data_IF_195348276775
#
_entry.id   IF_195348276775
#
_cell.length_a   1.000
_cell.length_b   1.000
_cell.length_c   1.000
_cell.angle_alpha   90.00
_cell.angle_beta   90.00
_cell.angle_gamma   90.00
#
_symmetry.space_group_name_H-M   'P 1'
#
loop_
_entity.id
_entity.type
_entity.pdbx_description
1 polymer ?
#
# COMPACT_ATOMS: atom_id res chain seq x y z
N UNK A 1 -70.72 4.62 16.72
CA UNK A 1 -69.40 3.98 17.37
C UNK A 1 -68.76 2.89 16.95
N UNK A 2 -70.21 1.71 16.98
CA UNK A 2 -69.42 0.44 16.39
C UNK A 2 -69.17 0.17 14.67
N UNK A 3 -70.40 1.03 14.17
CA UNK A 3 -70.10 0.86 12.80
C UNK A 3 -69.23 1.64 12.06
N UNK A 4 -68.34 2.65 12.80
CA UNK A 4 -67.62 4.07 12.32
C UNK A 4 -66.07 2.83 12.87
N UNK A 5 -66.20 2.26 13.64
CA UNK A 5 -64.74 1.33 13.68
C UNK A 5 -64.73 0.32 12.91
N UNK A 6 -65.60 -0.72 12.63
CA UNK A 6 -65.93 -1.45 11.66
C UNK A 6 -65.42 -0.57 10.06
N UNK A 7 -65.88 0.42 9.62
CA UNK A 7 -65.35 1.28 8.45
C UNK A 7 -63.98 1.43 8.53
N UNK A 8 -63.55 2.03 9.25
CA UNK A 8 -61.95 2.36 9.62
C UNK A 8 -60.91 1.14 9.70
N UNK A 9 -61.65 0.16 9.98
CA UNK A 9 -60.74 -1.22 10.14
C UNK A 9 -60.42 -1.91 8.41
N UNK A 10 -62.06 -1.69 8.00
CA UNK A 10 -61.98 -1.80 6.32
C UNK A 10 -61.45 -1.06 5.71
N UNK A 11 -61.28 0.08 6.00
CA UNK A 11 -60.49 0.81 5.33
C UNK A 11 -58.49 0.52 5.38
N UNK A 12 -58.22 0.37 6.66
CA UNK A 12 -56.94 -0.11 6.53
C UNK A 12 -56.58 -1.38 5.76
N UNK A 13 -57.33 -2.31 6.05
CA UNK A 13 -57.39 -3.64 5.41
C UNK A 13 -57.17 -3.37 3.88
N UNK A 14 -58.29 -2.40 3.78
CA UNK A 14 -58.34 -2.15 1.88
C UNK A 14 -56.83 -1.03 1.95
N UNK A 15 -56.37 -0.60 2.55
CA UNK A 15 -54.71 0.35 1.99
C UNK A 15 -53.58 -0.77 2.50
N UNK A 16 -53.44 -1.36 3.50
CA UNK A 16 -52.38 -2.63 3.50
C UNK A 16 -51.70 -2.92 2.55
N UNK A 17 -52.58 -3.80 1.36
CA UNK A 17 -52.15 -3.72 0.30
C UNK A 17 -51.01 -2.47 -0.46
N UNK A 18 -51.74 -1.74 -0.86
CA UNK A 18 -51.25 -0.26 -1.94
C UNK A 18 -49.41 0.35 -0.40
N UNK A 19 -49.92 0.17 0.54
CA UNK A 19 -48.38 0.47 1.34
C UNK A 19 -47.67 -0.74 0.72
N UNK A 20 -47.67 -1.90 1.01
CA UNK A 20 -46.90 -3.09 0.47
C UNK A 20 -46.04 -3.33 -0.55
N UNK A 21 -47.15 -2.88 -1.79
CA UNK A 21 -46.29 -2.52 -3.13
C UNK A 21 -45.55 -1.33 -3.33
N UNK A 22 -45.22 -0.42 -2.12
CA UNK A 22 -44.28 0.52 -2.66
C UNK A 22 -43.16 0.53 -2.36
N UNK A 23 -42.49 -1.00 -1.46
CA UNK A 23 -41.20 -1.85 -2.00
C UNK A 23 -41.00 -2.46 -2.75
N UNK A 24 -40.97 -1.89 -3.87
CA UNK A 24 -39.91 -2.25 -4.95
C UNK A 24 -38.81 -3.82 -4.74
N UNK A 25 -39.12 -4.80 -4.34
CA UNK A 25 -38.27 -5.93 -4.24
C UNK A 25 -37.08 -5.26 -5.42
N UNK A 26 -35.61 -5.11 -5.07
CA UNK A 26 -34.88 -5.69 -5.55
C UNK A 26 -34.04 -6.61 -6.11
N UNK A 27 -34.22 -7.28 -7.16
CA UNK A 27 -33.90 -8.45 -7.95
C UNK A 27 -32.43 -8.86 -7.90
N UNK A 28 -31.96 -10.24 -7.53
CA UNK A 28 -30.95 -10.02 -7.46
C UNK A 28 -30.33 -9.83 -9.01
N UNK A 29 -30.68 -10.04 -9.82
CA UNK A 29 -30.35 -9.77 -11.52
C UNK A 29 -30.14 -8.18 -11.33
N UNK A 30 -31.50 -7.26 -10.44
CA UNK A 30 -30.62 -5.16 -10.49
C UNK A 30 -30.15 -5.08 -9.73
N UNK A 31 -29.98 -5.70 -8.48
CA UNK A 31 -28.19 -5.95 -7.85
C UNK A 31 -26.84 -6.45 -8.68
N UNK A 32 -27.48 -7.62 -9.43
CA UNK A 32 -26.04 -7.81 -10.12
C UNK A 32 -25.71 -7.10 -11.58
N UNK A 33 -26.85 -5.91 -11.69
CA UNK A 33 -26.44 -4.69 -12.76
C UNK A 33 -25.85 -3.49 -12.05
N UNK A 34 -25.76 -3.58 -10.62
CA UNK A 34 -25.15 -2.40 -9.66
C UNK A 34 -24.22 -3.07 -8.73
N UNK A 35 -23.74 -4.05 -8.37
CA UNK A 35 -22.16 -5.02 -7.97
C UNK A 35 -21.00 -4.48 -8.67
N UNK A 36 -20.47 -3.38 -8.73
CA UNK A 36 -19.31 -3.22 -9.22
C UNK A 36 -18.93 -3.85 -10.45
N UNK A 37 -19.39 -3.47 -11.56
CA UNK A 37 -19.27 -3.84 -13.06
C UNK A 37 -18.30 -2.73 -13.58
N UNK A 38 -18.04 -1.71 -12.85
CA UNK A 38 -16.92 -0.68 -13.25
C UNK A 38 -15.23 -0.61 -12.26
N UNK A 39 -14.58 -0.78 -13.02
CA UNK A 39 -13.29 -0.56 -12.72
C UNK A 39 -12.81 0.65 -11.93
N UNK A 40 -12.28 0.53 -10.34
CA UNK A 40 -12.11 1.45 -9.64
C UNK A 40 -10.40 2.01 -10.24
N UNK A 41 -10.57 3.64 -10.47
CA UNK A 41 -9.31 4.40 -10.38
C UNK A 41 -8.89 5.11 -9.92
N UNK A 42 -8.08 4.57 -9.25
CA UNK A 42 -7.07 5.69 -7.83
C UNK A 42 -6.43 6.28 -8.84
N UNK A 43 -6.10 7.96 -9.15
CA UNK A 43 -5.49 8.80 -9.47
C UNK A 43 -4.49 9.08 -8.20
N UNK A 44 -3.24 8.75 -8.49
CA UNK A 44 -1.91 9.49 -7.54
C UNK A 44 -1.90 10.84 -8.33
N UNK A 45 -1.79 12.08 -7.97
CA UNK A 45 -1.16 12.95 -8.21
C UNK A 45 -0.07 13.78 -6.86
N UNK A 46 1.41 13.34 -7.17
CA UNK A 46 2.27 13.95 -6.63
C UNK A 46 2.08 13.14 -5.15
N UNK A 47 2.03 12.22 -4.92
CA UNK A 47 1.76 11.44 -3.47
C UNK A 47 3.53 10.98 -3.09
N UNK A 48 3.95 11.74 -2.62
CA UNK A 48 5.64 11.51 -2.16
C UNK A 48 5.80 10.61 -0.49
N UNK A 49 6.64 10.07 -0.46
CA UNK A 49 6.69 9.61 1.10
C UNK A 49 8.24 9.97 1.27
N UNK A 50 8.20 11.16 2.41
CA UNK A 50 9.21 11.75 2.46
C UNK A 50 9.51 11.38 4.18
N UNK A 51 10.93 11.91 4.52
CA UNK A 51 11.31 11.61 5.77
C UNK A 51 11.36 10.16 6.28
N UNK A 52 11.78 9.45 5.55
CA UNK A 52 12.19 7.34 5.65
C UNK A 52 13.21 7.88 6.35
N UNK A 53 13.52 7.50 7.93
CA UNK A 53 14.90 7.46 8.69
C UNK A 53 15.14 6.05 8.68
N UNK A 54 16.16 5.57 8.54
CA UNK A 54 17.30 4.69 9.01
C UNK A 54 18.51 5.21 9.62
N UNK A 55 18.65 4.66 10.92
CA UNK A 55 19.88 5.53 12.23
C UNK A 55 20.96 4.52 11.71
N UNK A 56 20.89 3.55 11.66
CA UNK A 56 21.79 2.05 11.54
C UNK A 56 21.59 1.07 10.72
N UNK A 57 22.31 0.29 10.05
CA UNK A 57 21.66 -1.63 9.64
C UNK A 57 23.32 -1.89 9.67
N UNK A 58 23.16 -3.13 10.45
CA UNK A 58 24.54 -3.82 10.83
C UNK A 58 24.10 -5.19 10.59
N UNK A 59 25.07 -6.00 10.16
CA UNK A 59 25.18 -7.29 9.99
C UNK A 59 26.78 -7.72 10.44
N UNK A 60 26.63 -9.12 11.05
CA UNK A 60 27.52 -9.35 11.50
C UNK A 60 26.97 -10.52 13.04
N UNK A 61 27.91 -11.44 13.46
CA UNK A 61 27.91 -12.20 14.60
C UNK A 61 29.03 -12.09 16.09
N UNK A 62 28.54 -12.74 16.85
CA UNK A 62 29.34 -12.52 18.76
C UNK A 62 30.23 -13.41 18.37
N UNK A 63 30.52 -14.39 17.26
CA UNK A 63 31.72 -15.18 17.71
C UNK A 63 32.90 -15.08 16.85
N UNK A 64 32.75 -14.02 15.89
CA UNK A 64 33.73 -13.31 14.83
C UNK A 64 33.97 -14.55 14.12
N UNK A 65 35.32 -14.28 12.84
CA UNK A 65 35.62 -15.39 12.10
C UNK A 65 36.20 -16.47 12.77
N UNK A 66 36.83 -17.52 12.37
CA UNK A 66 38.19 -18.02 12.46
C UNK A 66 39.14 -17.76 12.62
N UNK A 67 40.32 -17.39 13.72
CA UNK A 67 41.04 -16.63 14.14
C UNK A 67 40.95 -15.19 14.68
N UNK A 68 39.88 -14.73 15.07
CA UNK A 68 39.36 -13.89 15.95
C UNK A 68 38.81 -14.23 17.15
N UNK A 69 39.14 -13.48 18.49
CA UNK A 69 38.79 -14.16 19.55
C UNK A 69 37.49 -13.03 19.83
N UNK A 70 36.69 -11.98 18.99
CA UNK A 70 35.75 -11.36 19.46
C UNK A 70 34.54 -11.20 18.48
N UNK A 71 33.46 -10.80 19.08
CA UNK A 71 32.51 -10.18 17.84
C UNK A 71 33.00 -9.39 17.10
N UNK A 72 32.04 -9.17 15.66
CA UNK A 72 32.82 -8.33 14.77
C UNK A 72 30.85 -7.88 14.26
N UNK A 73 30.99 -6.67 13.77
CA UNK A 73 29.63 -5.79 12.87
C UNK A 73 29.98 -4.80 12.09
N UNK A 74 29.77 -5.07 10.42
CA UNK A 74 29.43 -3.94 9.92
C UNK A 74 28.64 -3.32 9.38
N UNK A 75 28.70 -2.58 8.85
CA UNK A 75 27.34 -1.81 8.87
C UNK A 75 27.04 -0.50 8.14
N UNK A 76 25.75 -0.03 8.18
CA UNK A 76 26.08 1.40 8.07
C UNK A 76 25.48 2.22 9.18
N UNK A 77 26.31 3.57 9.63
CA UNK A 77 25.96 3.92 10.59
C UNK A 77 25.50 6.05 10.17
N UNK A 78 25.23 6.57 10.58
CA UNK A 78 25.01 8.20 10.42
C UNK A 78 24.04 7.82 9.62
N UNK A 79 23.45 7.43 8.88
CA UNK A 79 22.55 7.28 6.86
C UNK A 79 21.60 8.50 7.13
N UNK A 80 22.46 9.32 6.19
CA UNK A 80 21.60 10.79 5.93
C UNK A 80 20.80 10.55 4.55
N UNK A 81 19.64 10.26 4.88
CA UNK A 81 18.31 10.16 3.06
C UNK A 81 17.69 11.55 2.93
N UNK A 82 18.49 11.99 1.80
CA UNK A 82 18.15 13.00 1.13
C UNK A 82 16.95 13.18 0.00
N UNK A 83 15.61 14.02 0.03
CA UNK A 83 15.11 13.85 -1.75
C UNK A 83 13.94 13.07 -0.84
N UNK A 84 13.19 12.48 -2.01
CA UNK A 84 12.34 11.95 -2.44
C UNK A 84 12.17 10.38 -2.70
N UNK A 85 12.01 9.77 -1.63
CA UNK A 85 12.05 8.38 -1.57
C UNK A 85 11.14 7.26 -2.63
N UNK A 86 9.97 7.66 -2.31
CA UNK A 86 9.68 7.11 -3.29
C UNK A 86 8.06 8.16 -3.64
N UNK A 87 8.23 8.41 -5.22
CA UNK A 87 6.73 9.03 -5.59
C UNK A 87 6.14 8.29 -7.06
N UNK A 88 4.86 8.29 -6.53
CA UNK A 88 3.66 7.95 -7.49
C UNK A 88 3.17 8.74 -8.52
N UNK A 89 3.27 8.78 -9.70
CA UNK A 89 2.49 9.44 -10.76
C UNK A 89 1.53 8.39 -11.25
N UNK A 90 0.14 8.84 -11.72
CA UNK A 90 -0.13 8.64 -12.65
C UNK A 90 -1.79 7.52 -12.42
N UNK A 91 -2.66 7.05 -13.12
CA UNK A 91 -3.83 6.77 -12.68
C UNK A 91 -3.16 5.01 -11.96
N UNK A 92 -3.46 4.69 -11.16
CA UNK A 92 -3.70 3.18 -10.76
C UNK A 92 -5.08 2.06 -11.26
N UNK A 93 -5.35 1.62 -11.86
CA UNK A 93 -6.43 1.09 -12.36
C UNK A 93 -6.21 -0.21 -11.86
N UNK A 94 -7.77 -0.44 -10.98
CA UNK A 94 -8.33 -1.83 -10.13
C UNK A 94 -9.33 -2.28 -11.11
N UNK A 95 -9.21 -3.43 -11.81
CA UNK A 95 -10.08 -4.06 -12.26
C UNK A 95 -10.68 -6.21 -12.04
N UNK A 96 -11.30 -6.47 -11.84
CA UNK A 96 -12.19 -7.47 -11.32
C UNK A 96 -12.63 -8.09 -11.83
N UNK A 97 -12.16 -9.50 -13.33
CA UNK A 97 -12.99 -9.80 -13.87
C UNK A 97 -12.93 -11.25 -14.17
N UNK A 98 -13.77 -12.08 -15.21
CA UNK A 98 -13.85 -13.69 -15.65
C UNK A 98 -13.86 -13.49 -17.04
N UNK A 99 -13.07 -14.62 -17.70
CA UNK A 99 -12.69 -14.29 -18.73
C UNK A 99 -11.86 -15.93 -18.86
N UNK A 100 -12.57 -17.15 -18.54
CA UNK A 100 -12.29 -18.39 -18.23
C UNK A 100 -11.86 -18.71 -16.72
N UNK A 101 -10.72 -17.95 -16.82
CA UNK A 101 -10.40 -17.48 -14.84
C UNK A 101 -10.86 -16.17 -14.09
N UNK A 102 -11.34 -15.93 -13.30
CA UNK A 102 -11.69 -14.97 -12.38
C UNK A 102 -9.73 -14.36 -11.96
N UNK A 103 -10.09 -13.48 -12.49
CA UNK A 103 -8.59 -12.48 -11.66
C UNK A 103 -9.22 -11.18 -11.45
N UNK A 104 -7.90 -10.29 -10.74
CA UNK A 104 -8.12 -8.83 -10.21
C UNK A 104 -6.30 -8.39 -11.12
N UNK A 105 -6.88 -7.76 -12.06
CA UNK A 105 -6.26 -7.09 -13.02
C UNK A 105 -5.66 -5.87 -12.50
N UNK A 106 -4.47 -5.24 -12.23
CA UNK A 106 -3.83 -3.68 -11.59
C UNK A 106 -2.66 -3.49 -12.82
N UNK A 107 -3.48 -1.85 -13.17
CA UNK A 107 -2.39 -1.62 -14.23
C UNK A 107 -1.93 -0.69 -12.97
N UNK A 108 -0.69 -0.68 -12.55
CA UNK A 108 0.49 0.26 -11.78
C UNK A 108 0.78 1.64 -12.15
N UNK A 109 0.62 2.30 -11.17
CA UNK A 109 1.09 3.80 -11.60
C UNK A 109 2.32 3.88 -11.63
N UNK A 110 2.92 4.89 -12.48
CA UNK A 110 4.30 4.76 -12.12
C UNK A 110 4.86 5.01 -10.84
N UNK A 111 5.54 4.29 -10.48
CA UNK A 111 6.64 3.90 -8.97
C UNK A 111 7.73 4.75 -9.68
N UNK A 112 8.16 5.82 -9.09
CA UNK A 112 9.79 6.10 -8.92
C UNK A 112 10.46 6.26 -7.38
N UNK A 113 11.51 5.77 -7.57
CA UNK A 113 12.36 5.79 -6.34
C UNK A 113 13.19 7.20 -6.88
N UNK A 114 13.49 8.02 -5.96
CA UNK A 114 14.09 9.29 -6.23
C UNK A 114 13.79 10.29 -7.04
N UNK A 115 12.23 10.11 -7.61
CA UNK A 115 11.60 11.03 -8.39
C UNK A 115 12.55 11.57 -9.04
N UNK A 116 12.13 13.14 -9.82
CA UNK A 116 12.69 13.82 -10.88
C UNK A 116 14.37 14.12 -10.41
N UNK A 117 15.00 14.44 -9.11
CA UNK A 117 16.03 15.22 -8.41
C UNK A 117 16.91 13.60 -8.28
N UNK A 118 16.46 12.93 -8.15
CA UNK A 118 17.01 11.09 -7.34
C UNK A 118 17.35 11.42 -5.43
N UNK A 119 17.33 10.13 -5.16
CA UNK A 119 17.77 9.88 -3.97
C UNK A 119 19.13 10.34 -3.70
N UNK A 120 19.22 11.14 -2.43
CA UNK A 120 21.36 11.11 -2.05
C UNK A 120 21.11 10.01 -0.71
N UNK A 121 22.15 9.34 -1.03
CA UNK A 121 22.04 8.40 0.45
C UNK A 121 23.61 8.84 0.62
N UNK A 122 23.90 9.30 1.74
CA UNK A 122 25.32 9.41 2.67
C UNK A 122 25.47 8.52 4.15
N UNK A 123 26.42 7.64 3.91
CA UNK A 123 26.33 7.10 5.42
C UNK A 123 27.72 6.81 5.98
N UNK A 124 28.02 6.56 6.84
CA UNK A 124 29.56 5.81 7.40
C UNK A 124 29.31 4.54 7.25
N UNK A 125 30.50 4.14 6.28
CA UNK A 125 30.74 2.58 6.68
C UNK A 125 31.65 2.33 7.65
N UNK A 126 30.79 1.42 9.03
CA UNK A 126 31.30 1.26 9.84
C UNK A 126 31.88 -0.23 10.30
N UNK A 127 33.09 -0.69 11.12
CA UNK A 127 33.33 -1.72 11.32
C UNK A 127 33.17 -1.61 13.27
N UNK A 128 32.67 -2.47 14.24
CA UNK A 128 32.87 -2.42 15.34
C UNK A 128 32.31 -3.82 15.93
N UNK A 129 32.96 -3.89 17.56
CA UNK A 129 32.65 -4.78 18.23
C UNK A 129 31.59 -5.05 18.64
N UNK A 130 30.54 -3.92 18.33
CA UNK A 130 29.36 -4.24 18.45
C UNK A 130 28.22 -3.41 17.29
N UNK A 131 26.98 -4.33 17.44
CA UNK A 131 26.32 -4.07 16.57
C UNK A 131 25.58 -2.26 16.50
N UNK A 132 25.93 -1.97 17.36
CA UNK A 132 25.62 -0.40 17.66
C UNK A 132 26.06 0.48 16.74
N UNK A 133 27.15 0.23 16.05
CA UNK A 133 28.25 0.68 15.26
C UNK A 133 28.56 2.30 15.92
N UNK A 134 28.38 2.68 17.10
CA UNK A 134 28.97 3.80 18.17
C UNK A 134 30.48 3.79 18.53
N UNK A 135 31.50 3.06 17.81
CA UNK A 135 33.16 3.63 18.16
C UNK A 135 33.24 4.82 17.92
N UNK A 136 34.11 5.56 17.96
CA UNK A 136 34.61 6.98 17.90
C UNK A 136 35.64 6.93 16.63
N UNK A 137 36.41 5.46 16.74
CA UNK A 137 37.10 5.23 15.57
C UNK A 137 36.51 3.80 14.34
N UNK A 138 35.49 3.54 14.66
CA UNK A 138 34.63 2.45 13.89
C UNK A 138 34.97 2.71 12.35
N UNK A 139 34.85 4.08 12.11
CA UNK A 139 34.66 4.40 10.73
C UNK A 139 35.72 3.77 9.70
N UNK A 140 35.48 3.15 8.48
CA UNK A 140 35.76 2.73 8.11
C UNK A 140 35.78 2.84 6.48
N UNK A 141 35.29 3.77 6.44
CA UNK A 141 34.55 4.27 5.04
C UNK A 141 33.14 5.34 4.45
N UNK A 142 33.29 6.02 3.50
CA UNK A 142 32.04 6.74 3.81
C UNK A 142 31.50 6.22 2.30
N UNK A 143 29.89 5.64 2.28
CA UNK A 143 29.12 5.13 1.13
C UNK A 143 28.40 6.85 0.54
N UNK A 144 28.91 6.94 -0.61
CA UNK A 144 27.98 7.66 -1.00
C UNK A 144 27.35 7.78 -2.09
N UNK A 145 25.95 7.85 -1.85
CA UNK A 145 25.12 7.56 -3.45
C UNK A 145 24.36 9.08 -4.11
N UNK A 146 24.56 8.89 -5.07
CA UNK A 146 24.07 10.38 -5.42
C UNK A 146 23.31 10.12 -6.74
N UNK A 147 22.17 10.99 -6.91
CA UNK A 147 21.08 10.54 -7.77
C UNK A 147 20.45 9.69 -8.16
N UNK A 148 20.55 8.45 -7.09
CA UNK A 148 19.89 6.69 -7.44
C UNK A 148 18.15 6.88 -7.79
N UNK A 149 17.84 6.83 -8.87
CA UNK A 149 16.87 6.40 -9.58
C UNK A 149 16.28 5.35 -9.90
N UNK A 150 15.19 4.52 -9.51
CA UNK A 150 14.15 3.74 -9.57
C UNK A 150 12.92 3.85 -10.79
N UNK A 151 12.79 2.89 -11.47
CA UNK A 151 11.42 3.15 -11.89
C UNK A 151 10.68 1.54 -11.82
N UNK A 152 9.59 1.54 -11.38
CA UNK A 152 8.50 0.44 -11.67
C UNK A 152 7.50 0.78 -12.69
N UNK A 153 7.40 -0.07 -13.97
CA UNK A 153 5.94 0.65 -14.12
C UNK A 153 5.70 -0.94 -14.92
N UNK A 154 4.07 -1.15 -14.79
CA UNK A 154 3.48 -2.60 -15.44
C UNK A 154 2.32 -3.04 -15.09
N UNK A 155 1.90 -3.90 -15.07
CA UNK A 155 0.61 -4.81 -14.10
C UNK A 155 1.27 -5.94 -13.44
N UNK A 156 0.04 -5.57 -12.59
CA UNK A 156 -0.11 -7.42 -11.30
C UNK A 156 -1.16 -7.76 -11.58
N UNK A 157 -1.14 -9.02 -12.05
CA UNK A 157 -2.27 -9.54 -11.97
C UNK A 157 -2.60 -10.96 -10.45
N UNK A 158 -3.84 -11.01 -10.27
CA UNK A 158 -4.06 -11.88 -9.08
C UNK A 158 -4.93 -13.19 -9.30
N UNK A 159 -4.59 -14.32 -9.45
CA UNK A 159 -5.62 -15.27 -10.04
C UNK A 159 -6.35 -15.86 -8.77
N UNK A 160 -7.53 -16.37 -9.01
CA UNK A 160 -8.24 -17.45 -8.15
C UNK A 160 -7.74 -18.49 -8.15
N UNK A 161 -7.88 -18.97 -7.21
CA UNK A 161 -7.28 -20.86 -6.72
C UNK A 161 -8.03 -21.49 -6.89
#
# INVERSE_FOLDING_TARGET
MKKSILLAIVAIFIMIPLASFAKTAISDSELGSVTAQEGVTIEFVNLTLNNVSLTSFAWGDSGGFTGYTGAGWVGLGNVTINGDLVVMNGPMVIDVGTNGTTRVNIALPTISLGGTAGVNVTASIKLDSTSALSGANATAGVLDIQGLKGQITGSLQVYAH
#
